data_IF_896370701781
#
_entry.id   IF_896370701781
#
_cell.length_a   1.000
_cell.length_b   1.000
_cell.length_c   1.000
_cell.angle_alpha   90.00
_cell.angle_beta   90.00
_cell.angle_gamma   90.00
#
_symmetry.space_group_name_H-M   'P 1'
#
loop_
_entity.id
_entity.type
_entity.pdbx_description
1 polymer ?
#
# COMPACT_ATOMS: atom_id res chain seq x y z
N UNK A 1 13.44 -49.37 -10.80
CA UNK A 1 13.02 -48.01 -11.04
C UNK A 1 12.72 -47.32 -10.16
N UNK A 2 13.01 -46.31 -9.73
CA UNK A 2 12.73 -45.71 -7.99
C UNK A 2 11.94 -44.45 -8.52
N UNK A 3 10.88 -44.06 -8.97
CA UNK A 3 10.35 -42.72 -9.15
C UNK A 3 10.65 -41.77 -8.12
N UNK A 4 11.13 -40.85 -8.13
CA UNK A 4 11.81 -39.47 -7.56
C UNK A 4 10.46 -38.68 -7.95
N UNK A 5 9.55 -38.76 -7.06
CA UNK A 5 8.16 -37.49 -6.91
C UNK A 5 9.02 -35.89 -6.33
N UNK A 6 9.70 -35.59 -7.45
CA UNK A 6 10.15 -34.08 -7.12
C UNK A 6 9.03 -33.33 -6.43
N UNK A 7 8.36 -33.07 -5.65
CA UNK A 7 6.82 -32.24 -4.70
C UNK A 7 7.83 -31.10 -5.14
N UNK A 8 7.70 -29.82 -6.26
CA UNK A 8 8.02 -29.06 -6.01
C UNK A 8 7.11 -28.04 -5.48
N UNK A 9 6.90 -27.89 -4.38
CA UNK A 9 6.36 -26.89 -3.62
C UNK A 9 6.04 -25.56 -4.20
N UNK A 10 5.23 -25.37 -4.76
CA UNK A 10 4.67 -24.24 -5.37
C UNK A 10 4.42 -23.68 -4.29
N UNK A 11 4.68 -22.38 -3.90
CA UNK A 11 3.96 -21.72 -2.49
C UNK A 11 2.76 -20.64 -3.51
N UNK A 12 1.60 -21.08 -2.90
CA UNK A 12 0.66 -20.09 -3.45
C UNK A 12 1.15 -18.87 -3.32
N UNK A 13 1.16 -18.60 -4.59
CA UNK A 13 1.18 -16.60 -5.42
C UNK A 13 0.43 -15.87 -4.46
N UNK A 14 -0.20 -16.13 -3.19
CA UNK A 14 -0.23 -14.52 -2.14
C UNK A 14 0.06 -13.75 -2.15
N UNK A 15 -0.55 -12.81 -3.51
CA UNK A 15 0.23 -11.38 -3.33
C UNK A 15 -0.85 -10.60 -2.54
N UNK A 16 0.65 -9.91 -1.73
CA UNK A 16 0.07 -8.88 -0.75
C UNK A 16 0.11 -7.47 -1.98
N UNK A 17 -1.07 -6.49 -1.75
CA UNK A 17 -1.44 -5.74 -2.42
C UNK A 17 -1.31 -4.45 -0.97
N UNK A 18 -0.49 -3.28 -1.52
CA UNK A 18 -0.21 -2.30 -0.28
C UNK A 18 -0.65 -0.92 -1.23
N UNK A 19 -2.19 0.07 -0.47
CA UNK A 19 -2.39 1.02 -1.17
C UNK A 19 -2.01 2.08 0.03
N UNK A 20 -0.82 2.53 -0.28
CA UNK A 20 -0.07 3.87 -0.16
C UNK A 20 -0.70 5.50 -0.21
N UNK A 21 -0.95 5.90 0.98
CA UNK A 21 -1.61 7.46 0.83
C UNK A 21 -0.33 8.62 1.61
N UNK A 22 -0.40 9.28 1.30
CA UNK A 22 -0.04 10.95 1.66
C UNK A 22 -1.19 11.26 2.81
N UNK A 23 -0.73 11.76 3.55
CA UNK A 23 -1.88 12.73 4.52
C UNK A 23 -2.85 12.04 4.95
N UNK A 24 -3.90 12.16 5.77
CA UNK A 24 -5.21 11.87 6.05
C UNK A 24 -6.45 12.02 5.28
N UNK A 25 -7.14 11.11 4.66
CA UNK A 25 -8.42 11.92 4.35
C UNK A 25 -9.38 12.46 5.03
N UNK A 26 -9.65 13.60 4.73
CA UNK A 26 -10.64 14.53 5.54
C UNK A 26 -12.29 14.10 5.07
N UNK A 27 -12.40 13.81 3.80
CA UNK A 27 -13.64 13.66 3.38
C UNK A 27 -14.15 12.18 3.72
N UNK A 28 -15.47 12.37 4.87
CA UNK A 28 -16.25 11.55 5.43
C UNK A 28 -16.39 10.25 4.63
N UNK A 29 -17.20 10.91 2.82
CA UNK A 29 -17.52 9.47 2.40
C UNK A 29 -16.38 9.26 1.80
N UNK A 30 -15.53 9.70 1.17
CA UNK A 30 -14.39 9.12 0.83
C UNK A 30 -13.80 8.03 1.94
N UNK A 31 -13.27 8.32 3.21
CA UNK A 31 -13.47 6.99 4.08
C UNK A 31 -14.12 6.07 4.56
N UNK A 32 -15.59 6.15 4.36
CA UNK A 32 -16.68 5.24 4.19
C UNK A 32 -16.46 4.11 3.54
N UNK A 33 -15.88 4.98 1.87
CA UNK A 33 -15.77 4.06 0.80
C UNK A 33 -14.42 3.87 0.58
N UNK A 34 -13.46 4.16 1.12
CA UNK A 34 -12.42 3.43 1.36
C UNK A 34 -12.59 1.92 2.15
N UNK A 35 -13.09 2.18 3.43
CA UNK A 35 -13.22 1.24 4.87
C UNK A 35 -14.27 0.11 3.79
N UNK A 36 -15.21 0.45 3.39
CA UNK A 36 -16.15 -0.26 2.28
C UNK A 36 -15.63 -1.52 1.38
N UNK A 37 -14.61 -1.06 0.64
CA UNK A 37 -13.81 -1.62 -0.21
C UNK A 37 -12.65 -2.25 0.05
N UNK A 38 -11.97 -1.88 1.15
CA UNK A 38 -10.84 -2.28 1.54
C UNK A 38 -10.97 -4.15 2.57
N UNK A 39 -12.62 -4.06 2.98
CA UNK A 39 -12.83 -5.10 3.50
C UNK A 39 -13.37 -5.88 2.72
N UNK A 40 -13.54 -5.78 1.35
CA UNK A 40 -13.93 -6.85 0.75
C UNK A 40 -12.77 -7.12 -0.22
N UNK A 41 -11.75 -6.21 -0.69
CA UNK A 41 -10.63 -6.58 -1.65
C UNK A 41 -9.42 -7.87 -0.59
N UNK A 42 -9.92 -7.35 0.69
CA UNK A 42 -8.91 -8.38 1.61
C UNK A 42 -9.62 -9.89 1.74
N UNK A 43 -10.77 -10.58 1.58
CA UNK A 43 -11.25 -11.12 1.48
C UNK A 43 -10.37 -12.51 0.52
N UNK A 44 -9.74 -11.70 -0.45
CA UNK A 44 -9.75 -12.34 -1.81
C UNK A 44 -7.89 -12.25 -2.00
N UNK A 45 -7.69 -11.05 -1.26
CA UNK A 45 -6.05 -11.18 -1.15
C UNK A 45 -5.58 -10.06 -0.18
N UNK A 46 -3.96 -10.74 0.83
CA UNK A 46 -3.29 -9.47 1.65
C UNK A 46 -3.32 -8.44 1.12
N UNK A 47 -4.46 -7.27 1.56
CA UNK A 47 -4.59 -6.07 1.63
C UNK A 47 -4.01 -5.53 2.73
N UNK A 48 -3.82 -4.39 2.24
CA UNK A 48 -3.07 -3.31 3.85
C UNK A 48 -3.19 -1.74 2.89
N UNK A 49 -3.46 -0.94 4.05
CA UNK A 49 -3.58 0.54 3.65
C UNK A 49 -2.35 1.28 4.33
N UNK A 50 -1.74 1.95 4.33
CA UNK A 50 -0.67 2.21 4.75
C UNK A 50 -0.60 3.98 5.11
N UNK A 51 -0.42 4.79 5.46
CA UNK A 51 -0.93 6.58 5.41
C UNK A 51 0.46 7.04 5.72
N UNK A 52 1.47 7.60 5.20
CA UNK A 52 2.04 8.37 5.27
C UNK A 52 2.02 9.51 6.25
N UNK A 53 2.46 10.22 7.25
CA UNK A 53 2.34 11.32 7.35
C UNK A 53 2.52 12.64 6.64
N UNK A 54 1.81 13.39 6.61
CA UNK A 54 2.10 14.84 5.56
C UNK A 54 3.73 15.51 6.07
N UNK A 55 3.87 16.08 4.44
CA UNK A 55 5.15 17.05 4.86
C UNK A 55 4.56 17.98 5.57
N UNK A 56 6.04 18.04 6.79
CA UNK A 56 5.65 19.75 7.89
C UNK A 56 6.31 21.04 6.31
N UNK A 57 5.68 21.57 6.79
CA UNK A 57 6.54 23.07 5.76
C UNK A 57 6.09 23.32 4.40
N UNK A 58 4.99 22.48 4.05
CA UNK A 58 4.70 22.62 2.51
C UNK A 58 3.82 23.69 2.20
N UNK A 59 3.65 24.63 2.79
CA UNK A 59 3.24 26.11 2.02
C UNK A 59 3.96 26.81 1.34
N UNK A 60 5.46 26.67 1.89
CA UNK A 60 6.28 27.35 1.52
C UNK A 60 7.56 26.54 0.45
N UNK A 61 7.18 25.54 0.63
CA UNK A 61 7.86 24.32 -0.77
C UNK A 61 7.39 24.23 -1.84
N UNK A 62 8.39 24.50 -3.23
CA UNK A 62 8.09 24.26 -4.37
C UNK A 62 7.34 22.45 -4.33
N UNK A 63 6.47 22.44 -5.87
CA UNK A 63 5.88 21.49 -5.73
C UNK A 63 6.47 20.28 -6.23
N UNK A 64 7.70 20.63 -6.91
CA UNK A 64 8.62 19.48 -7.48
C UNK A 64 9.45 19.43 -6.25
N UNK A 65 9.98 19.78 -5.43
CA UNK A 65 10.62 19.77 -4.06
C UNK A 65 9.45 19.04 -2.95
N UNK A 66 8.39 19.21 -2.71
CA UNK A 66 7.70 18.43 -2.17
C UNK A 66 7.23 17.04 -2.61
N UNK A 67 6.92 16.51 -4.15
CA UNK A 67 6.82 15.39 -4.74
C UNK A 67 8.18 14.74 -4.59
N UNK A 68 9.46 14.92 -4.58
CA UNK A 68 10.46 14.96 -4.60
C UNK A 68 10.73 14.15 -2.74
N UNK A 69 10.18 14.77 -2.43
CA UNK A 69 10.23 14.43 -0.30
C UNK A 69 9.31 13.63 -0.19
N UNK A 70 8.09 13.30 -0.62
CA UNK A 70 6.69 12.42 -0.61
C UNK A 70 7.56 11.19 -1.40
N UNK A 71 8.07 11.16 -3.10
CA UNK A 71 8.84 9.96 -3.11
C UNK A 71 9.83 9.49 -2.27
N UNK A 72 10.40 9.93 -1.63
CA UNK A 72 11.74 9.46 -1.02
C UNK A 72 10.94 8.49 0.14
N UNK A 73 10.02 9.14 1.39
CA UNK A 73 9.36 8.44 1.99
C UNK A 73 8.47 7.35 1.76
N UNK A 74 8.35 7.09 0.83
CA UNK A 74 7.44 6.33 -0.16
C UNK A 74 8.41 5.07 -0.09
N UNK A 75 9.39 5.00 -0.86
CA UNK A 75 10.81 3.91 -1.10
C UNK A 75 11.26 3.88 0.31
N UNK A 76 11.28 4.38 1.78
CA UNK A 76 11.72 4.25 2.87
C UNK A 76 10.77 3.39 3.24
N UNK A 77 9.52 3.36 2.87
CA UNK A 77 7.82 2.61 3.74
C UNK A 77 7.47 1.22 2.61
N UNK A 78 8.75 0.90 1.79
CA UNK A 78 8.89 -0.51 0.94
C UNK A 78 9.47 -1.35 1.41
#
# INVERSE_FOLDING_TARGET
ASTVFLHTKVAPLFMKIALMLTGKTTEKHIATGVETYSKRISKYSGFEIITLPDLKNTRNMPPEEQKLKEGRKIIQSI
#
